data_IF_681125718625
#
_entry.id   IF_681125718625
#
_cell.length_a   1.000
_cell.length_b   1.000
_cell.length_c   1.000
_cell.angle_alpha   90.00
_cell.angle_beta   90.00
_cell.angle_gamma   90.00
#
_symmetry.space_group_name_H-M   'P 1'
#
loop_
_entity.id
_entity.type
_entity.pdbx_description
1 polymer ?
#
# COMPACT_ATOMS: atom_id res chain seq x y z
N UNK A 1 -46.97 -8.67 48.10
CA UNK A 1 -46.13 -9.08 48.32
C UNK A 1 -45.50 -10.28 47.90
N UNK A 2 -44.40 -10.28 47.25
CA UNK A 2 -43.89 -11.40 46.69
C UNK A 2 -41.93 -10.55 46.30
N UNK A 3 -41.30 -10.81 47.19
CA UNK A 3 -39.87 -10.06 46.98
C UNK A 3 -39.02 -10.39 46.23
N UNK A 4 -38.63 -9.13 45.45
CA UNK A 4 -37.60 -9.55 44.20
C UNK A 4 -36.23 -9.53 44.52
N UNK A 5 -35.73 -10.92 45.20
CA UNK A 5 -34.74 -10.93 45.69
C UNK A 5 -33.58 -12.25 45.06
N UNK A 6 -33.15 -11.91 43.81
CA UNK A 6 -32.35 -13.33 43.23
C UNK A 6 -31.19 -12.65 42.34
N UNK A 7 -30.35 -11.46 42.56
CA UNK A 7 -29.10 -11.94 41.83
C UNK A 7 -27.89 -11.77 42.84
N UNK A 8 -27.42 -11.62 43.96
CA UNK A 8 -26.67 -12.33 44.91
C UNK A 8 -26.61 -13.15 45.36
N UNK A 9 -26.74 -14.09 45.39
CA UNK A 9 -26.31 -15.84 46.07
C UNK A 9 -25.63 -16.21 44.86
N UNK A 10 -24.96 -15.79 44.09
CA UNK A 10 -24.20 -16.92 42.91
C UNK A 10 -22.89 -16.64 43.00
N UNK A 11 -22.78 -15.25 43.31
CA UNK A 11 -21.45 -14.41 43.59
C UNK A 11 -20.33 -14.48 44.61
N UNK A 12 -21.63 -14.66 45.96
CA UNK A 12 -20.56 -15.28 46.86
C UNK A 12 -20.00 -16.57 47.02
N UNK A 13 -20.47 -17.65 46.59
CA UNK A 13 -20.38 -18.98 46.78
C UNK A 13 -18.66 -19.28 45.56
N UNK A 14 -18.05 -18.80 45.50
CA UNK A 14 -16.62 -18.90 45.06
C UNK A 14 -15.66 -18.42 46.15
N UNK A 15 -14.91 -19.07 46.64
CA UNK A 15 -14.23 -18.96 47.67
C UNK A 15 -12.85 -18.08 47.67
N UNK A 16 -12.94 -17.28 46.58
CA UNK A 16 -11.75 -16.71 46.34
C UNK A 16 -11.83 -15.58 45.34
N UNK A 17 -11.25 -14.05 45.26
CA UNK A 17 -11.54 -13.15 44.26
C UNK A 17 -10.84 -13.18 43.26
N UNK A 18 -10.26 -13.71 42.85
CA UNK A 18 -9.26 -14.28 41.59
C UNK A 18 -10.21 -14.83 41.03
N UNK A 19 -11.20 -16.34 41.52
CA UNK A 19 -11.97 -17.07 40.68
C UNK A 19 -13.47 -16.26 40.21
N UNK A 20 -13.36 -15.63 41.58
CA UNK A 20 -14.84 -14.33 40.45
C UNK A 20 -14.67 -13.30 39.48
N UNK A 21 -13.55 -13.47 39.72
CA UNK A 21 -12.81 -12.18 38.87
C UNK A 21 -12.84 -13.26 36.52
N UNK A 22 -12.35 -14.31 37.23
CA UNK A 22 -12.23 -15.49 35.86
C UNK A 22 -13.89 -15.86 35.90
N UNK A 23 -14.57 -16.13 36.59
CA UNK A 23 -16.22 -16.38 36.42
C UNK A 23 -16.43 -15.14 35.68
N UNK A 24 -16.65 -14.05 35.94
CA UNK A 24 -17.33 -12.51 35.29
C UNK A 24 -16.73 -12.78 33.90
N UNK A 25 -15.18 -12.82 33.86
CA UNK A 25 -14.80 -12.89 32.47
C UNK A 25 -15.66 -14.34 31.68
N UNK A 26 -15.60 -15.39 31.87
CA UNK A 26 -16.12 -16.26 31.22
C UNK A 26 -17.91 -15.85 31.09
N UNK A 27 -18.32 -15.24 31.96
CA UNK A 27 -19.68 -14.94 31.63
C UNK A 27 -19.56 -13.35 31.01
N UNK A 28 -18.97 -12.89 30.69
CA UNK A 28 -19.00 -11.51 29.18
C UNK A 28 -18.88 -12.47 27.95
N UNK A 29 -17.40 -13.36 28.33
CA UNK A 29 -16.95 -13.83 26.79
C UNK A 29 -18.77 -14.91 26.40
N UNK A 30 -19.10 -15.41 27.38
CA UNK A 30 -19.97 -15.88 26.94
C UNK A 30 -21.47 -15.17 26.22
N UNK A 31 -22.14 -14.08 27.26
CA UNK A 31 -22.87 -13.14 26.94
C UNK A 31 -23.07 -12.51 25.25
N UNK A 32 -21.27 -12.00 24.84
CA UNK A 32 -20.88 -11.74 23.80
C UNK A 32 -20.95 -13.02 22.78
N UNK A 33 -20.73 -14.22 23.51
CA UNK A 33 -20.67 -15.21 22.05
C UNK A 33 -22.52 -15.39 21.67
N UNK A 34 -23.52 -15.14 22.95
CA UNK A 34 -24.42 -15.45 22.66
C UNK A 34 -25.27 -14.43 21.66
N UNK A 35 -24.96 -12.76 21.67
CA UNK A 35 -25.44 -11.60 21.10
C UNK A 35 -24.80 -11.67 20.04
N UNK A 36 -23.40 -12.06 19.64
CA UNK A 36 -23.01 -12.96 18.09
C UNK A 36 -23.28 -13.50 17.04
N UNK A 37 -23.77 -14.68 18.07
CA UNK A 37 -24.86 -15.97 17.28
C UNK A 37 -26.29 -15.12 16.91
N UNK A 38 -26.90 -14.34 17.77
CA UNK A 38 -28.16 -13.73 17.13
C UNK A 38 -28.06 -12.44 16.09
N UNK A 39 -26.83 -12.16 15.56
CA UNK A 39 -26.65 -11.40 14.97
C UNK A 39 -26.51 -12.20 13.38
N UNK A 40 -27.44 -11.44 12.55
CA UNK A 40 -27.56 -12.09 11.08
C UNK A 40 -25.90 -12.25 10.08
N UNK A 41 -25.17 -11.51 10.88
CA UNK A 41 -23.83 -11.31 10.03
C UNK A 41 -22.94 -12.65 10.63
N UNK A 42 -23.43 -13.54 11.15
CA UNK A 42 -22.67 -14.72 11.35
C UNK A 42 -21.94 -15.80 10.74
N UNK A 43 -22.70 -15.73 9.28
CA UNK A 43 -21.92 -16.50 8.84
C UNK A 43 -20.97 -15.70 7.24
N UNK A 44 -21.36 -14.22 7.43
CA UNK A 44 -20.15 -13.62 7.03
C UNK A 44 -18.45 -13.21 7.32
N UNK A 45 -19.00 -13.38 9.06
CA UNK A 45 -17.58 -13.27 10.11
C UNK A 45 -17.06 -14.86 10.15
N UNK A 46 -17.98 -15.85 10.35
CA UNK A 46 -17.28 -17.13 10.29
C UNK A 46 -16.43 -17.43 8.83
N UNK A 47 -16.60 -16.78 7.68
CA UNK A 47 -16.12 -17.29 6.32
C UNK A 47 -14.76 -16.46 6.36
N UNK A 48 -14.70 -15.01 6.94
CA UNK A 48 -13.23 -14.20 7.56
C UNK A 48 -12.89 -15.16 8.72
N UNK A 49 -13.68 -15.43 9.34
CA UNK A 49 -12.49 -16.53 10.44
C UNK A 49 -11.79 -17.96 10.06
N UNK A 50 -12.59 -18.46 9.09
CA UNK A 50 -11.73 -19.50 8.71
C UNK A 50 -11.14 -19.45 7.78
N UNK A 51 -10.46 -17.92 7.20
CA UNK A 51 -9.58 -17.60 6.04
C UNK A 51 -7.99 -17.62 6.92
N UNK A 52 -7.53 -18.38 5.77
CA UNK A 52 -5.55 -18.65 6.04
C UNK A 52 -5.07 -17.97 6.97
N UNK A 53 -5.84 -16.50 6.40
CA UNK A 53 -4.83 -15.32 7.08
C UNK A 53 -4.93 -14.98 8.81
N UNK A 54 -5.91 -15.76 9.47
CA UNK A 54 -5.75 -16.18 11.08
C UNK A 54 -4.94 -16.96 11.49
N UNK A 55 -4.79 -17.96 11.16
CA UNK A 55 -3.55 -19.19 11.40
C UNK A 55 -2.35 -18.64 11.15
N UNK A 56 -2.32 -17.85 9.86
CA UNK A 56 -0.92 -17.27 9.53
C UNK A 56 -0.37 -16.41 10.70
N UNK A 57 -1.16 -15.64 11.08
CA UNK A 57 -1.07 -14.40 11.71
C UNK A 57 -0.57 -15.37 13.53
N UNK A 58 -1.62 -16.04 13.51
CA UNK A 58 -1.01 -17.05 14.88
C UNK A 58 0.46 -17.49 14.72
N UNK A 59 0.84 -18.21 13.78
CA UNK A 59 2.35 -18.43 13.97
C UNK A 59 3.43 -17.27 13.66
N UNK A 60 2.87 -16.25 13.20
CA UNK A 60 3.74 -15.16 13.32
C UNK A 60 3.65 -14.94 15.03
N UNK A 61 2.64 -14.84 15.69
CA UNK A 61 2.63 -14.45 17.39
C UNK A 61 3.17 -15.57 18.27
N UNK A 62 3.24 -16.55 17.23
CA UNK A 62 4.28 -17.81 18.46
C UNK A 62 5.60 -17.64 18.48
N UNK A 63 6.03 -17.01 16.69
CA UNK A 63 7.88 -16.69 16.69
C UNK A 63 7.98 -15.76 17.39
N UNK A 64 7.25 -14.46 18.13
CA UNK A 64 7.25 -13.32 19.01
C UNK A 64 7.60 -13.63 20.68
N UNK A 65 6.86 -14.88 20.64
CA UNK A 65 6.83 -14.76 22.30
C UNK A 65 8.00 -16.11 22.44
N UNK A 66 8.64 -16.16 21.38
CA UNK A 66 10.45 -17.00 21.52
C UNK A 66 11.41 -15.69 21.45
N UNK A 67 11.22 -14.94 22.75
CA UNK A 67 12.56 -13.88 22.64
C UNK A 67 13.44 -14.90 23.29
N UNK A 68 14.32 -16.08 22.44
CA UNK A 68 15.11 -16.33 22.93
C UNK A 68 16.52 -15.23 23.13
N UNK A 69 16.90 -14.74 24.30
CA UNK A 69 17.90 -13.95 24.71
C UNK A 69 19.33 -14.34 23.54
N UNK A 70 19.26 -13.03 22.73
CA UNK A 70 20.39 -13.55 21.83
C UNK A 70 21.57 -13.44 22.03
N UNK A 71 22.44 -14.50 22.20
CA UNK A 71 23.40 -14.85 21.74
C UNK A 71 24.35 -15.35 20.64
N UNK A 72 25.16 -14.33 20.25
CA UNK A 72 25.63 -14.05 19.05
C UNK A 72 26.35 -15.67 18.59
N UNK A 73 24.90 -16.24 17.85
CA UNK A 73 25.72 -17.22 16.49
C UNK A 73 26.42 -16.93 16.04
N UNK A 74 27.39 -17.86 14.97
CA UNK A 74 28.33 -17.31 13.96
C UNK A 74 27.14 -16.98 12.28
N UNK A 75 26.26 -17.94 12.98
CA UNK A 75 24.98 -18.00 11.49
C UNK A 75 24.29 -16.60 11.25
N UNK A 76 24.12 -16.25 12.62
CA UNK A 76 23.17 -14.52 12.81
C UNK A 76 24.31 -13.61 12.32
N UNK A 77 25.71 -13.77 12.45
CA UNK A 77 26.34 -12.83 11.52
C UNK A 77 26.80 -12.66 10.60
N UNK A 78 26.37 -13.93 9.45
CA UNK A 78 26.27 -14.14 8.51
C UNK A 78 25.15 -13.28 7.94
N UNK A 79 23.89 -13.90 8.26
CA UNK A 79 23.15 -13.85 8.06
C UNK A 79 22.74 -11.90 8.08
N UNK A 80 23.27 -11.39 8.72
CA UNK A 80 23.66 -10.05 8.96
C UNK A 80 24.31 -9.28 8.05
N UNK A 81 25.89 -10.01 7.36
CA UNK A 81 26.26 -9.74 6.45
C UNK A 81 25.97 -9.48 5.54
N UNK A 82 25.37 -10.77 4.65
CA UNK A 82 24.71 -11.01 4.08
C UNK A 82 23.47 -10.20 3.15
N UNK A 83 22.70 -9.39 4.53
CA UNK A 83 21.31 -8.85 4.89
C UNK A 83 22.09 -7.38 4.49
N UNK A 84 23.16 -7.12 5.04
CA UNK A 84 23.89 -5.78 4.38
C UNK A 84 24.13 -5.65 3.51
N UNK A 85 24.99 -6.67 3.12
CA UNK A 85 25.37 -6.22 1.42
C UNK A 85 24.51 -6.70 0.14
N UNK A 86 23.11 -7.31 0.64
CA UNK A 86 21.82 -6.96 -0.10
C UNK A 86 21.47 -5.58 -0.32
N UNK A 87 21.88 -5.00 1.29
CA UNK A 87 20.99 -3.31 1.33
C UNK A 87 22.02 -2.42 0.48
N UNK A 88 23.18 -2.61 0.21
CA UNK A 88 24.31 -1.89 0.35
C UNK A 88 23.99 -2.32 -1.51
N UNK A 89 24.16 -3.09 -2.12
CA UNK A 89 23.36 -3.47 -3.76
C UNK A 89 22.23 -2.61 -4.23
N UNK A 90 21.35 -2.41 -3.79
CA UNK A 90 20.00 -2.18 -3.29
C UNK A 90 20.48 -0.50 -3.67
N UNK A 91 20.78 -0.18 -2.95
CA UNK A 91 21.52 1.89 -2.37
C UNK A 91 22.38 2.09 -3.90
N UNK A 92 22.93 1.31 -4.16
CA UNK A 92 23.92 1.40 -5.92
C UNK A 92 23.06 1.43 -6.86
N UNK A 93 21.82 0.89 -6.22
CA UNK A 93 21.10 0.95 -7.85
C UNK A 93 19.63 2.25 -7.79
N UNK A 94 19.58 2.50 -6.50
CA UNK A 94 18.68 3.98 -5.95
C UNK A 94 19.26 5.09 -5.73
N UNK A 95 19.68 5.99 -6.43
CA UNK A 95 20.09 6.96 -6.23
C UNK A 95 19.66 7.53 -5.33
N UNK A 96 20.50 8.07 -4.28
CA UNK A 96 20.44 9.08 -3.09
C UNK A 96 19.43 9.98 -3.50
N UNK A 97 18.17 10.66 -2.94
CA UNK A 97 17.81 11.20 -3.47
C UNK A 97 16.60 12.18 -1.86
N UNK A 98 17.80 12.97 -1.70
CA UNK A 98 17.12 13.68 -0.08
C UNK A 98 15.91 14.57 -0.43
N UNK A 99 14.83 14.39 -0.45
CA UNK A 99 13.58 14.79 -0.21
C UNK A 99 13.41 16.03 0.58
N UNK A 100 14.38 17.26 0.85
CA UNK A 100 14.31 18.64 1.87
C UNK A 100 13.20 19.04 2.08
N UNK A 101 12.33 19.01 0.92
CA UNK A 101 11.15 19.59 1.14
C UNK A 101 10.06 19.92 0.53
N UNK A 102 8.58 19.64 0.54
CA UNK A 102 7.94 19.17 -0.30
C UNK A 102 7.46 20.38 -1.46
N UNK A 103 7.85 21.17 -1.33
CA UNK A 103 7.47 22.02 -2.44
C UNK A 103 9.07 22.26 -3.52
N UNK A 104 9.97 20.85 -2.87
CA UNK A 104 10.97 19.90 -4.27
C UNK A 104 10.20 18.91 -5.02
N UNK A 105 9.30 18.49 -4.27
CA UNK A 105 7.95 17.76 -5.01
C UNK A 105 7.97 17.92 -6.67
N UNK A 106 7.76 17.25 -7.41
CA UNK A 106 7.20 17.75 -8.69
C UNK A 106 5.93 17.95 -8.55
N UNK A 107 5.90 19.02 -9.70
CA UNK A 107 4.51 20.15 -9.51
C UNK A 107 3.85 19.71 -10.98
N UNK A 108 2.69 19.51 -11.22
CA UNK A 108 2.25 19.26 -12.36
C UNK A 108 1.81 20.44 -13.09
N UNK A 109 1.51 21.42 -12.31
CA UNK A 109 1.12 23.01 -13.16
C UNK A 109 2.49 23.56 -13.20
N UNK A 110 3.49 23.15 -13.17
CA UNK A 110 4.79 24.17 -13.12
C UNK A 110 5.67 23.01 -14.58
N UNK A 111 5.59 21.93 -14.40
CA UNK A 111 6.01 20.98 -15.65
C UNK A 111 5.69 21.24 -17.04
N UNK A 112 6.32 20.84 -18.09
CA UNK A 112 5.51 21.99 -19.81
C UNK A 112 5.81 20.18 -20.55
N UNK A 113 5.21 19.48 -21.30
CA UNK A 113 4.83 18.99 -22.30
C UNK A 113 4.60 19.64 -23.70
N UNK A 114 5.67 19.39 -24.37
CA UNK A 114 5.44 19.63 -26.02
C UNK A 114 5.54 18.62 -26.51
N UNK A 115 5.12 18.59 -27.71
CA UNK A 115 5.30 17.51 -29.03
C UNK A 115 6.31 17.72 -29.45
N UNK A 116 7.25 16.76 -29.70
CA UNK A 116 8.68 16.60 -30.23
C UNK A 116 8.48 16.71 -31.26
N UNK A 117 9.32 17.24 -32.39
CA UNK A 117 9.26 17.47 -33.45
C UNK A 117 7.90 17.30 -34.56
N UNK A 118 6.87 18.52 -34.27
CA UNK A 118 5.92 18.47 -34.42
C UNK A 118 5.99 18.21 -36.24
N UNK A 119 4.85 17.60 -36.63
CA UNK A 119 4.26 17.42 -38.07
C UNK A 119 3.05 18.19 -38.44
N UNK A 120 2.96 18.70 -39.61
CA UNK A 120 1.81 19.30 -40.14
C UNK A 120 0.26 18.18 -40.48
N UNK A 121 0.92 16.62 -40.38
CA UNK A 121 -0.39 15.97 -41.10
C UNK A 121 0.64 14.64 -39.99
N UNK A 122 -0.33 13.84 -39.65
CA UNK A 122 -0.02 12.17 -39.26
C UNK A 122 -0.65 10.75 -39.64
N UNK A 123 -0.01 10.32 -39.91
CA UNK A 123 -0.99 8.71 -40.88
C UNK A 123 -1.18 8.03 -39.21
N UNK A 124 -2.23 7.24 -39.63
CA UNK A 124 -2.58 6.32 -38.71
C UNK A 124 -0.79 5.29 -39.06
N UNK A 125 -0.83 4.76 -37.52
CA UNK A 125 0.08 4.31 -37.53
C UNK A 125 1.62 4.55 -36.93
N UNK A 126 1.60 6.12 -37.12
CA UNK A 126 3.16 6.69 -36.88
C UNK A 126 3.29 7.08 -35.52
N UNK A 127 4.48 7.39 -34.85
CA UNK A 127 5.02 7.65 -33.38
C UNK A 127 4.81 9.12 -33.38
N UNK A 128 3.80 9.69 -32.18
CA UNK A 128 3.94 11.10 -31.90
C UNK A 128 4.39 10.80 -30.45
N UNK A 129 5.91 11.50 -30.68
CA UNK A 129 6.45 11.74 -28.94
C UNK A 129 6.43 13.05 -28.56
N UNK A 130 6.00 13.03 -27.32
CA UNK A 130 6.05 14.25 -26.47
C UNK A 130 6.79 14.35 -25.30
N UNK A 131 7.49 15.48 -24.89
CA UNK A 131 8.69 15.54 -24.25
C UNK A 131 8.22 16.16 -23.35
N UNK A 132 8.35 16.05 -22.06
CA UNK A 132 7.69 16.36 -20.86
C UNK A 132 8.93 16.46 -19.56
N UNK A 133 8.81 18.00 -19.71
CA UNK A 133 9.94 18.38 -18.40
C UNK A 133 9.30 18.66 -17.18
N UNK A 134 9.82 17.97 -16.81
CA UNK A 134 9.32 18.07 -15.23
C UNK A 134 9.76 18.78 -13.93
N UNK A 135 9.22 20.02 -13.34
CA UNK A 135 9.28 21.17 -12.51
C UNK A 135 9.01 20.83 -11.37
N UNK A 136 9.86 21.60 -10.23
CA UNK A 136 9.31 21.26 -8.64
C UNK A 136 8.02 22.73 -8.56
N UNK A 137 7.54 22.66 -7.15
CA UNK A 137 6.88 24.05 -7.06
C UNK A 137 7.48 25.29 -7.38
N UNK A 138 8.82 25.55 -7.11
CA UNK A 138 9.03 26.62 -7.19
C UNK A 138 9.49 27.36 -9.04
N UNK A 139 8.97 25.87 -9.75
CA UNK A 139 9.46 26.16 -11.35
C UNK A 139 10.63 26.05 -11.97
N UNK A 140 12.21 25.38 -11.10
CA UNK A 140 12.90 24.78 -10.94
C UNK A 140 13.03 23.45 -12.41
N UNK A 141 13.62 23.13 -12.71
CA UNK A 141 13.95 21.84 -13.33
C UNK A 141 13.81 21.21 -12.77
N UNK A 142 13.59 19.54 -12.69
CA UNK A 142 14.09 18.56 -12.06
C UNK A 142 14.89 18.06 -12.82
N UNK A 143 16.65 17.74 -11.72
CA UNK A 143 17.88 17.07 -11.86
C UNK A 143 17.62 15.22 -12.44
N UNK A 144 16.67 14.89 -11.50
CA UNK A 144 16.68 13.64 -11.67
C UNK A 144 15.00 12.83 -12.27
N UNK A 145 14.75 11.88 -11.92
CA UNK A 145 13.77 11.01 -12.53
C UNK A 145 13.35 10.09 -11.22
N UNK A 146 12.45 9.10 -11.61
CA UNK A 146 11.99 8.23 -10.65
C UNK A 146 10.26 8.25 -10.69
N UNK A 147 9.65 9.78 -11.30
CA UNK A 147 8.31 10.56 -11.24
C UNK A 147 7.24 8.82 -12.09
N UNK A 148 6.24 9.00 -11.23
CA UNK A 148 5.47 7.30 -11.41
C UNK A 148 4.26 8.52 -12.54
N UNK A 149 4.58 8.02 -13.57
CA UNK A 149 3.93 8.98 -15.10
C UNK A 149 2.87 7.94 -15.84
N UNK A 150 1.59 8.15 -15.96
CA UNK A 150 0.96 7.60 -17.10
C UNK A 150 0.74 8.32 -18.07
N UNK A 151 0.75 7.85 -19.12
CA UNK A 151 0.54 8.79 -20.35
C UNK A 151 -0.86 7.89 -21.21
N UNK A 152 -1.69 8.75 -21.59
CA UNK A 152 -2.63 7.92 -22.54
C UNK A 152 -3.31 9.19 -23.33
N UNK A 153 -3.77 8.52 -24.51
CA UNK A 153 -4.53 9.71 -25.47
C UNK A 153 -5.65 8.84 -25.84
N UNK A 154 -6.66 9.91 -26.05
CA UNK A 154 -8.08 9.54 -25.78
C UNK A 154 -9.01 9.93 -27.30
N UNK A 155 -9.90 9.63 -27.43
CA UNK A 155 -10.93 10.26 -28.74
C UNK A 155 -12.24 9.77 -28.31
N UNK A 156 -13.46 11.05 -27.49
CA UNK A 156 -14.20 10.64 -26.99
C UNK A 156 -15.34 10.06 -28.14
N UNK A 157 -14.87 10.84 -29.28
CA UNK A 157 -15.79 10.55 -30.23
C UNK A 157 -16.05 9.42 -30.92
N UNK A 158 -15.04 8.57 -30.98
CA UNK A 158 -14.49 7.09 -31.30
C UNK A 158 -14.09 6.51 -30.09
N UNK A 159 -15.11 6.53 -28.76
CA UNK A 159 -14.81 5.75 -27.42
C UNK A 159 -13.63 4.85 -27.56
N UNK A 160 -12.62 5.44 -27.93
CA UNK A 160 -11.19 4.89 -28.32
C UNK A 160 -10.03 5.84 -27.42
N UNK A 161 -9.22 4.76 -26.75
CA UNK A 161 -8.04 5.26 -25.91
C UNK A 161 -6.55 4.45 -25.86
N UNK A 162 -5.47 4.93 -25.84
CA UNK A 162 -4.83 3.97 -25.87
C UNK A 162 -3.22 4.19 -24.70
N UNK A 163 -2.66 3.93 -24.45
CA UNK A 163 -1.52 4.21 -23.96
C UNK A 163 -0.16 4.70 -24.14
N UNK A 164 0.76 5.76 -23.68
CA UNK A 164 1.75 5.64 -24.15
C UNK A 164 2.87 5.41 -23.33
N UNK A 165 4.18 4.99 -24.46
CA UNK A 165 5.28 4.45 -23.64
C UNK A 165 6.14 5.83 -22.79
N UNK A 166 5.65 5.70 -21.61
CA UNK A 166 6.95 6.53 -20.75
C UNK A 166 8.29 5.83 -21.00
N UNK A 167 9.23 6.88 -21.41
CA UNK A 167 11.13 6.53 -20.96
C UNK A 167 11.66 7.70 -20.30
N UNK A 168 11.90 7.72 -19.16
CA UNK A 168 12.79 8.29 -18.41
C UNK A 168 14.07 8.47 -18.65
N UNK A 169 14.22 10.08 -18.99
CA UNK A 169 16.30 10.04 -19.10
C UNK A 169 17.30 10.56 -17.81
N UNK A 170 16.34 10.20 -16.82
CA UNK A 170 16.62 10.43 -15.68
C UNK A 170 17.64 11.67 -14.76
N UNK A 171 16.80 12.28 -15.23
CA UNK A 171 17.43 13.88 -15.21
C UNK A 171 16.36 14.67 -15.51
N UNK A 172 15.07 14.88 -15.10
CA UNK A 172 14.04 15.28 -14.59
C UNK A 172 13.27 15.52 -15.88
N UNK A 173 13.67 14.26 -17.37
CA UNK A 173 12.92 14.50 -18.36
C UNK A 173 12.06 13.53 -18.65
N UNK A 174 11.42 13.38 -19.69
CA UNK A 174 10.49 11.96 -20.04
C UNK A 174 10.31 12.35 -21.41
N UNK A 175 10.25 11.15 -22.22
CA UNK A 175 10.11 11.28 -23.55
C UNK A 175 8.72 10.27 -23.26
N UNK A 176 7.78 10.62 -23.73
CA UNK A 176 5.90 9.88 -24.30
C UNK A 176 6.07 9.78 -25.82
N UNK A 177 5.89 8.37 -25.76
CA UNK A 177 5.49 7.96 -27.20
C UNK A 177 4.46 6.83 -27.47
N UNK A 178 3.72 7.99 -28.42
CA UNK A 178 1.87 6.94 -28.33
C UNK A 178 2.02 6.54 -30.06
N UNK A 179 1.88 5.36 -29.97
CA UNK A 179 1.23 5.16 -31.39
C UNK A 179 -0.08 5.73 -31.89
N UNK A 180 -0.15 6.21 -33.36
CA UNK A 180 -1.44 6.65 -33.54
C UNK A 180 -2.68 5.92 -34.13
N UNK A 181 -3.16 5.60 -33.34
CA UNK A 181 -3.99 4.03 -34.08
C UNK A 181 -5.37 4.28 -34.49
N UNK A 182 -5.83 6.19 -34.68
CA UNK A 182 -6.94 6.26 -35.49
C UNK A 182 -6.85 7.24 -36.17
N UNK A 183 -7.77 7.83 -36.87
CA UNK A 183 -7.72 9.29 -37.97
C UNK A 183 -8.43 10.52 -36.92
N UNK A 184 -8.30 12.12 -37.31
CA UNK A 184 -9.32 12.55 -36.39
C UNK A 184 -8.32 13.05 -34.93
N UNK A 185 -9.25 13.80 -34.40
CA UNK A 185 -8.73 14.73 -33.43
C UNK A 185 -8.74 13.54 -32.14
N UNK A 186 -7.48 13.92 -31.13
CA UNK A 186 -7.03 13.24 -29.97
C UNK A 186 -6.39 14.20 -28.71
N UNK A 187 -6.84 13.79 -27.79
CA UNK A 187 -6.30 14.78 -26.74
C UNK A 187 -5.24 13.70 -25.15
#
# INVERSE_FOLDING_TARGET
MEDMTIPRILLSSLPNASAQKLFLIVLIIFAFWVVFMTSKDHTEFMVHLNNRIILRRWSIFKEFLHSEELKNTPASVEAELAVTAILEKLNQQIPPRPFQTHSSTTSAKQSTATIHNPQRTYCVGDQLNVLLVAKDYFGNRKEYGGDFLRARMSSPALKAGASGKVTDFNNGTYLISFTLFWEGPVS
#
